data_IF_252277963497
#
_entry.id   IF_252277963497
#
_cell.length_a   1.000
_cell.length_b   1.000
_cell.length_c   1.000
_cell.angle_alpha   90.00
_cell.angle_beta   90.00
_cell.angle_gamma   90.00
#
_symmetry.space_group_name_H-M   'P 1'
#
loop_
_entity.id
_entity.type
_entity.pdbx_description
1 polymer ?
#
# COMPACT_ATOMS: atom_id res chain seq x y z
N UNK A 1 25.07 1.63 -8.89
CA UNK A 1 24.02 1.47 -9.44
C UNK A 1 22.90 2.29 -8.94
N UNK A 2 22.03 3.01 -9.35
CA UNK A 2 20.73 3.84 -8.73
C UNK A 2 19.85 2.47 -8.24
N UNK A 3 19.00 2.52 -7.55
CA UNK A 3 17.87 1.86 -6.74
C UNK A 3 16.66 2.48 -8.25
N UNK A 4 16.41 1.23 -8.09
CA UNK A 4 14.84 1.52 -8.88
C UNK A 4 13.66 1.68 -8.06
N UNK A 5 12.26 2.41 -8.22
CA UNK A 5 11.41 2.75 -7.76
C UNK A 5 10.84 1.87 -6.72
N UNK A 6 11.04 0.72 -7.61
CA UNK A 6 10.28 -0.33 -5.89
C UNK A 6 10.97 -1.25 -5.31
N UNK A 7 12.69 -0.58 -5.18
CA UNK A 7 14.01 -1.12 -4.79
C UNK A 7 13.64 0.08 -3.25
N UNK A 8 13.73 1.67 -3.67
CA UNK A 8 13.48 2.53 -3.10
C UNK A 8 12.29 2.41 -1.99
N UNK A 9 10.58 2.02 -2.73
CA UNK A 9 9.91 1.36 -1.98
C UNK A 9 10.03 0.65 -0.74
N UNK A 10 10.72 -0.56 -0.83
CA UNK A 10 10.48 -1.38 -0.14
C UNK A 10 11.85 -0.95 0.93
N UNK A 11 12.89 -0.08 0.28
CA UNK A 11 13.83 0.19 1.88
C UNK A 11 13.07 1.03 2.57
N UNK A 12 12.26 1.98 1.61
CA UNK A 12 11.43 3.14 2.41
C UNK A 12 10.39 1.90 3.61
N UNK A 13 10.18 0.67 2.86
CA UNK A 13 9.36 0.15 3.59
C UNK A 13 9.67 -0.89 4.93
N UNK A 14 10.92 -0.93 5.03
CA UNK A 14 11.90 -1.44 6.07
C UNK A 14 12.20 -0.66 7.17
N UNK A 15 12.74 0.30 6.55
CA UNK A 15 12.80 1.54 7.94
C UNK A 15 11.65 2.13 8.72
N UNK A 16 10.62 2.01 7.65
CA UNK A 16 9.42 2.84 8.61
C UNK A 16 8.72 1.72 9.04
N UNK A 17 8.54 0.57 9.40
CA UNK A 17 8.15 -0.49 9.96
C UNK A 17 8.73 -2.01 10.38
N UNK A 18 10.00 -1.67 10.22
CA UNK A 18 10.99 -3.13 10.35
C UNK A 18 10.51 -4.16 9.50
N UNK A 19 11.73 -4.80 9.10
CA UNK A 19 12.05 -5.97 8.35
C UNK A 19 11.04 -6.98 8.20
N UNK A 20 10.57 -7.74 9.86
CA UNK A 20 9.46 -8.18 9.85
C UNK A 20 8.21 -7.88 8.86
N UNK A 21 7.83 -6.88 9.30
CA UNK A 21 6.39 -6.47 8.66
C UNK A 21 6.13 -5.96 6.89
N UNK A 22 7.87 -5.24 6.63
CA UNK A 22 8.23 -5.00 5.41
C UNK A 22 8.24 -6.25 4.22
N UNK A 23 8.69 -7.40 4.65
CA UNK A 23 9.15 -8.66 4.48
C UNK A 23 7.66 -9.61 4.53
N UNK A 24 6.92 -9.09 4.88
CA UNK A 24 5.70 -10.30 4.95
C UNK A 24 4.72 -9.77 3.73
N UNK A 25 4.35 -10.63 2.36
CA UNK A 25 3.48 -10.62 1.76
C UNK A 25 1.89 -10.25 1.92
N UNK A 26 1.60 -10.86 2.91
CA UNK A 26 -0.16 -10.77 3.12
C UNK A 26 -0.09 -9.01 3.98
N UNK A 27 0.89 -8.58 4.46
CA UNK A 27 1.08 -7.02 5.03
C UNK A 27 1.01 -6.19 3.59
N UNK A 28 1.81 -6.34 2.90
CA UNK A 28 2.20 -5.51 1.44
C UNK A 28 1.02 -5.38 0.74
N UNK A 29 0.22 -6.64 0.61
CA UNK A 29 -1.04 -7.04 -0.18
C UNK A 29 -2.43 -6.42 0.34
N UNK A 30 -2.64 -6.11 1.65
CA UNK A 30 -3.28 -5.50 2.99
C UNK A 30 -3.04 -4.09 2.46
N UNK A 31 -1.98 -3.56 2.17
CA UNK A 31 -2.03 -2.35 2.29
C UNK A 31 -2.05 -2.00 0.55
N UNK A 32 -1.69 -2.47 0.04
CA UNK A 32 -2.29 -2.29 -1.61
C UNK A 32 -4.01 -2.06 -1.62
N UNK A 33 -4.58 -3.83 -0.96
CA UNK A 33 -6.32 -3.16 -0.90
C UNK A 33 -6.76 -2.54 -0.18
N UNK A 34 -5.72 -1.51 0.87
CA UNK A 34 -6.58 -0.83 1.66
C UNK A 34 -6.56 0.78 0.76
N UNK A 35 -5.38 0.76 0.18
CA UNK A 35 -5.10 2.13 -0.27
C UNK A 35 -6.55 1.52 -1.72
N UNK A 36 -6.36 0.58 -2.38
CA UNK A 36 -7.69 0.55 -3.68
C UNK A 36 -8.89 1.13 -3.24
N UNK A 37 -8.88 0.74 -2.11
CA UNK A 37 -11.03 1.45 -1.10
C UNK A 37 -10.75 2.30 -1.45
N UNK A 38 -9.44 3.03 -0.55
CA UNK A 38 -9.49 4.69 -0.25
C UNK A 38 -9.62 5.54 -1.76
N UNK A 39 -8.53 5.11 -2.45
CA UNK A 39 -9.07 5.41 -3.74
C UNK A 39 -10.61 5.20 -4.74
N UNK A 40 -11.49 3.83 -4.18
CA UNK A 40 -12.51 3.83 -4.88
C UNK A 40 -13.42 4.92 -4.12
N UNK A 41 -13.49 4.78 -2.70
CA UNK A 41 -14.10 5.91 -1.75
C UNK A 41 -14.00 7.43 -2.44
N UNK A 42 -12.74 7.88 -2.89
CA UNK A 42 -12.01 9.02 -3.61
C UNK A 42 -13.41 9.62 -4.87
N UNK A 43 -13.60 8.36 -5.63
CA UNK A 43 -14.27 8.57 -6.62
C UNK A 43 -16.03 8.19 -6.30
N UNK A 44 -16.83 8.28 -5.31
CA UNK A 44 -17.68 8.12 -4.59
C UNK A 44 -18.41 6.46 -4.72
N UNK A 45 -17.25 5.64 -5.18
CA UNK A 45 -17.91 4.15 -4.91
C UNK A 45 -18.66 3.78 -3.70
N UNK A 46 -19.99 3.26 -3.56
CA UNK A 46 -20.60 2.99 -2.57
C UNK A 46 -19.90 1.74 -1.35
N UNK A 47 -19.64 1.38 -0.18
CA UNK A 47 -19.77 -0.29 0.35
C UNK A 47 -20.24 -1.29 -0.58
N UNK A 48 -21.53 -1.08 -0.39
CA UNK A 48 -21.94 -2.19 -1.03
C UNK A 48 -21.67 -2.74 -2.64
N UNK A 49 -21.22 -1.56 -3.57
CA UNK A 49 -20.68 -2.10 -4.71
C UNK A 49 -18.78 -2.60 -4.67
N UNK A 50 -18.45 -2.22 -3.55
CA UNK A 50 -17.05 -3.05 -3.00
C UNK A 50 -17.19 -4.41 -2.48
N UNK A 51 -18.51 -4.73 -1.77
CA UNK A 51 -18.94 -5.65 -1.27
C UNK A 51 -19.19 -7.12 -2.39
N UNK A 52 -20.32 -6.16 -3.36
CA UNK A 52 -20.36 -6.90 -4.12
C UNK A 52 -19.59 -7.24 -5.43
N UNK A 53 -18.39 -6.60 -5.34
CA UNK A 53 -17.37 -6.75 -6.33
C UNK A 53 -16.01 -8.00 -5.17
N UNK A 54 -16.14 -7.96 -4.11
CA UNK A 54 -15.54 -8.92 -3.52
C UNK A 54 -15.93 -10.25 -3.69
N UNK A 55 -17.24 -10.55 -3.61
CA UNK A 55 -18.21 -11.64 -4.06
C UNK A 55 -17.42 -11.88 -5.27
N UNK A 56 -17.99 -11.57 -6.47
CA UNK A 56 -17.83 -11.67 -7.59
C UNK A 56 -16.09 -11.87 -7.73
N UNK A 57 -15.17 -11.58 -7.21
CA UNK A 57 -13.53 -11.73 -7.22
C UNK A 57 -13.77 -13.61 -6.59
N UNK A 58 -13.71 -13.41 -5.09
CA UNK A 58 -13.76 -14.85 -4.33
C UNK A 58 -15.25 -15.89 -5.38
N UNK A 59 -15.79 -16.22 -6.28
CA UNK A 59 -16.37 -16.54 -6.83
C UNK A 59 -15.61 -17.41 -8.10
N UNK A 60 -14.71 -17.10 -8.38
CA UNK A 60 -13.45 -17.06 -9.22
C UNK A 60 -12.76 -17.93 -8.54
N UNK A 61 -11.60 -19.17 -9.57
CA UNK A 61 -10.29 -19.95 -9.84
C UNK A 61 -9.46 -18.60 -8.84
N UNK A 62 -8.23 -18.48 -8.11
CA UNK A 62 -7.17 -17.86 -7.41
C UNK A 62 -6.44 -17.85 -8.47
N UNK A 63 -5.90 -16.71 -8.70
CA UNK A 63 -4.94 -16.21 -9.91
C UNK A 63 -3.61 -16.06 -9.02
N UNK A 64 -3.04 -15.68 -10.54
CA UNK A 64 -1.18 -15.52 -10.12
C UNK A 64 -0.51 -14.58 -9.97
N UNK A 65 -0.42 -14.52 -8.26
CA UNK A 65 0.43 -13.01 -8.20
C UNK A 65 1.06 -11.97 -8.27
N UNK A 66 2.05 -12.52 -9.67
CA UNK A 66 2.52 -11.65 -10.76
C UNK A 66 2.24 -11.41 -11.46
N UNK A 67 1.05 -12.15 -12.08
CA UNK A 67 -0.18 -11.42 -13.28
C UNK A 67 -1.57 -10.29 -12.39
N UNK A 68 -1.52 -10.91 -11.31
CA UNK A 68 -2.37 -9.66 -10.58
C UNK A 68 -2.08 -8.78 -10.18
N UNK A 69 -0.75 -8.73 -9.99
CA UNK A 69 0.07 -7.56 -10.03
C UNK A 69 0.25 -6.45 -10.55
N UNK A 70 0.56 -6.89 -11.92
CA UNK A 70 0.57 -6.20 -13.60
C UNK A 70 -0.70 -5.69 -13.62
N UNK A 71 -1.90 -6.54 -13.46
CA UNK A 71 -2.79 -6.02 -13.59
C UNK A 71 -3.60 -4.76 -12.94
N UNK A 72 -2.95 -5.21 -11.56
CA UNK A 72 -3.78 -3.91 -10.63
C UNK A 72 -2.60 -2.36 -11.19
N UNK A 73 -1.60 -2.55 -11.38
CA UNK A 73 -1.08 -1.38 -11.88
C UNK A 73 -1.27 -1.26 -13.10
N UNK A 74 -1.57 -1.41 -14.06
CA UNK A 74 -2.20 -1.69 -15.44
C UNK A 74 -3.84 -0.75 -15.48
N UNK A 75 -4.39 -0.95 -14.43
CA UNK A 75 -5.48 -0.91 -14.07
C UNK A 75 -5.67 0.60 -13.31
N UNK A 76 -4.38 1.18 -12.60
CA UNK A 76 -4.52 2.30 -11.79
C UNK A 76 -3.86 3.18 -13.17
N UNK A 77 -2.93 2.66 -13.84
CA UNK A 77 -2.66 3.67 -14.67
C UNK A 77 -3.80 4.25 -16.05
N UNK A 78 -4.39 3.04 -16.33
CA UNK A 78 -5.58 3.76 -16.91
C UNK A 78 -6.48 4.79 -16.53
N UNK A 79 -6.39 4.30 -15.13
CA UNK A 79 -7.81 5.37 -14.46
C UNK A 79 -6.58 6.62 -14.05
N UNK A 80 -5.46 6.70 -14.38
CA UNK A 80 -4.79 7.80 -13.34
C UNK A 80 -4.73 8.47 -15.26
N UNK A 81 -4.97 8.03 -16.13
CA UNK A 81 -4.87 8.68 -17.30
C UNK A 81 -6.28 9.05 -18.29
N UNK A 82 -7.30 8.58 -17.48
CA UNK A 82 -8.91 8.61 -17.43
C UNK A 82 -8.54 9.73 -16.83
N UNK A 83 -8.27 10.58 -15.71
CA UNK A 83 -8.30 11.63 -15.16
C UNK A 83 -7.82 12.98 -15.14
N UNK A 84 -6.79 12.62 -16.61
CA UNK A 84 -5.36 13.47 -16.87
C UNK A 84 -4.16 13.48 -15.89
N UNK A 85 -3.70 12.55 -14.91
CA UNK A 85 -3.02 12.21 -14.05
C UNK A 85 -1.77 11.55 -14.89
N UNK A 86 -0.40 12.83 -14.48
CA UNK A 86 1.06 11.41 -14.52
C UNK A 86 1.22 10.93 -13.26
N UNK A 87 0.80 9.79 -13.18
CA UNK A 87 0.64 8.79 -11.84
C UNK A 87 2.19 8.81 -11.74
N UNK A 88 3.42 8.35 -12.49
CA UNK A 88 4.66 8.05 -12.11
C UNK A 88 5.76 9.40 -11.54
N UNK A 89 5.14 10.61 -11.88
CA UNK A 89 5.60 11.65 -11.28
C UNK A 89 4.46 11.89 -9.88
N UNK A 90 3.95 11.49 -9.80
CA UNK A 90 2.87 11.51 -8.92
C UNK A 90 3.48 10.68 -7.54
N UNK A 91 3.66 9.21 -7.73
CA UNK A 91 4.51 8.22 -7.32
C UNK A 91 5.94 8.76 -6.90
N UNK A 92 7.00 9.29 -7.43
CA UNK A 92 7.94 10.14 -6.96
C UNK A 92 7.93 10.71 -6.17
N UNK A 93 6.75 12.22 -6.22
CA UNK A 93 6.19 13.35 -5.15
C UNK A 93 6.11 11.94 -3.75
N UNK A 94 5.00 11.42 -3.78
CA UNK A 94 4.24 10.92 -2.47
C UNK A 94 5.62 10.11 -1.92
N UNK A 95 6.34 9.07 -2.77
CA UNK A 95 7.77 8.38 -2.58
C UNK A 95 8.77 10.19 -1.26
N UNK A 96 8.98 10.60 -2.22
CA UNK A 96 9.98 11.94 -1.36
C UNK A 96 8.85 12.35 -0.12
N UNK A 97 7.76 12.72 0.06
CA UNK A 97 7.13 12.85 0.92
C UNK A 97 7.19 11.83 2.37
N UNK A 98 6.62 10.25 2.02
CA UNK A 98 6.64 9.28 3.06
C UNK A 98 8.17 9.71 3.38
N UNK A 99 9.18 9.66 2.76
CA UNK A 99 10.63 9.41 3.67
C UNK A 99 10.86 11.14 4.11
N UNK A 100 10.29 12.23 3.81
CA UNK A 100 10.55 13.21 4.90
C UNK A 100 9.96 12.95 5.95
N UNK A 101 8.04 12.52 5.86
CA UNK A 101 7.80 12.15 7.35
C UNK A 101 8.35 11.19 8.27
N UNK A 102 9.05 10.18 7.14
CA UNK A 102 9.83 9.01 8.62
C UNK A 102 11.08 9.63 9.02
N UNK A 103 11.92 10.63 7.56
CA UNK A 103 12.88 11.61 8.81
C UNK A 103 13.05 12.97 9.62
N UNK A 104 11.52 12.95 10.04
CA UNK A 104 10.96 14.48 10.42
C UNK A 104 10.33 13.28 11.84
N UNK A 105 9.86 12.27 11.73
CA UNK A 105 9.54 11.73 12.76
C UNK A 105 9.52 10.03 12.19
N UNK A 106 10.82 9.42 13.33
CA UNK A 106 10.86 8.07 12.82
C UNK A 106 9.76 6.78 12.97
N UNK A 107 8.90 7.62 14.00
CA UNK A 107 7.87 6.56 14.74
C UNK A 107 6.47 6.64 14.00
N UNK A 108 6.46 7.88 13.14
CA UNK A 108 5.38 8.32 12.16
C UNK A 108 4.15 6.56 11.83
N UNK A 109 5.26 6.34 11.05
CA UNK A 109 4.42 4.58 10.24
C UNK A 109 4.57 3.70 10.86
N UNK A 110 5.43 3.96 12.14
CA UNK A 110 5.23 2.54 13.21
C UNK A 110 3.67 2.69 14.65
N UNK A 111 3.82 3.83 14.62
CA UNK A 111 2.26 4.16 14.90
C UNK A 111 0.89 4.30 14.67
N UNK A 112 1.29 4.46 13.41
CA UNK A 112 -0.12 4.25 12.26
C UNK A 112 -0.38 2.43 11.93
N UNK A 113 0.84 1.97 12.10
CA UNK A 113 1.13 0.56 11.50
C UNK A 113 0.66 -0.29 12.89
N UNK A 114 0.80 0.36 14.46
CA UNK A 114 0.18 -0.55 15.46
C UNK A 114 -1.31 0.01 16.00
N UNK A 115 -1.86 0.97 15.32
CA UNK A 115 -3.33 1.18 14.99
C UNK A 115 -4.06 0.12 14.22
N UNK A 116 -3.07 -0.40 13.26
CA UNK A 116 -3.66 -1.82 12.22
C UNK A 116 -4.01 -2.60 12.83
N UNK A 117 -2.45 -2.88 13.62
CA UNK A 117 -2.70 -4.23 15.02
C UNK A 117 -3.63 -4.06 15.54
N UNK A 118 -4.18 -3.18 16.31
CA UNK A 118 -4.67 -3.01 17.25
C UNK A 118 -6.32 -3.30 17.09
N UNK A 119 -6.93 -2.83 15.80
CA UNK A 119 -7.91 -3.26 15.00
C UNK A 119 -8.28 -4.84 14.74
N UNK A 120 -6.80 -5.54 14.33
CA UNK A 120 -5.98 -6.41 13.96
C UNK A 120 -6.50 -7.12 12.35
N UNK A 121 -6.20 -5.99 11.68
CA UNK A 121 -5.97 -5.88 10.20
C UNK A 121 -4.65 -5.15 9.54
N UNK A 122 -3.81 -5.89 10.41
CA UNK A 122 -2.08 -5.55 9.99
C UNK A 122 -1.29 -6.68 11.53
N UNK A 123 0.25 -6.37 11.37
CA UNK A 123 1.33 -6.79 12.26
C UNK A 123 1.35 -5.66 12.93
N UNK A 124 2.13 -6.09 14.04
CA UNK A 124 2.91 -4.81 15.32
C UNK A 124 4.02 -4.56 14.57
N UNK A 125 4.58 -2.87 14.62
CA UNK A 125 5.80 -2.52 13.89
C UNK A 125 6.69 -2.93 14.81
N UNK A 126 7.96 -3.37 14.21
CA UNK A 126 9.06 -3.96 14.72
C UNK A 126 10.70 -2.91 14.24
N UNK A 127 10.17 -1.50 14.57
CA UNK A 127 11.24 -0.90 14.43
C UNK A 127 12.27 -0.29 15.79
N UNK A 128 13.28 -0.26 15.86
CA UNK A 128 14.60 -0.09 17.26
C UNK A 128 13.50 1.15 17.35
N UNK A 129 13.44 1.10 18.85
CA UNK A 129 13.44 2.03 20.34
C UNK A 129 11.41 2.16 20.03
N UNK A 130 11.13 1.51 19.48
CA UNK A 130 9.20 1.68 19.63
C UNK A 130 9.01 0.71 20.59
N UNK A 131 8.78 1.29 21.74
CA UNK A 131 8.17 0.75 23.14
C UNK A 131 6.56 0.65 22.75
N UNK A 132 6.02 0.04 22.88
CA UNK A 132 4.31 0.08 22.90
C UNK A 132 3.59 1.07 24.33
#
# INVERSE_FOLDING_TARGET
MQLTFSERCYDWAIRALGHAVASNPRERVLRVLEEAIELAQTEGVNQDVIDATVNRVYSRPVGHAPQESAQVLLTLSSYAACKGYHLEAMAEAELAMVEDKLSSDPHYFAHRQAKKAGLGIGMKPQTEGYVQ
#
